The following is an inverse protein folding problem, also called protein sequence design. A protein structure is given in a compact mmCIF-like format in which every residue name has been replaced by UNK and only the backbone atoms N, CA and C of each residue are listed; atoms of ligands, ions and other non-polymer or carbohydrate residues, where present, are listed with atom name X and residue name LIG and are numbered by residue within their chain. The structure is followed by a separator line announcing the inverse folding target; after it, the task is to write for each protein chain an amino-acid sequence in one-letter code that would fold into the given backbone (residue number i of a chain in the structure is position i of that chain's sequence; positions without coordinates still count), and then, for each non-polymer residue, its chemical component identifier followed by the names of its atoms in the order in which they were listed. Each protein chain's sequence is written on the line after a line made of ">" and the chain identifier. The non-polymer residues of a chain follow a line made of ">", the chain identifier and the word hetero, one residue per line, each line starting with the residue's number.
data_IF_097147847788
#
_entry.id   IF_097147847788
#
_cell.length_a   1.000
_cell.length_b   1.000
_cell.length_c   1.000
_cell.angle_alpha   90.00
_cell.angle_beta   90.00
_cell.angle_gamma   90.00
#
_symmetry.space_group_name_H-M   'P 1'
#
loop_
_entity.id
_entity.type
_entity.pdbx_description
1 polymer ?
#
# COMPACT_ATOMS: atom_id res chain seq x y z
N UNK A 1 29.50 -38.85 2.62
CA UNK A 1 29.83 -38.70 3.60
C UNK A 1 28.90 -37.11 3.37
N UNK A 2 27.82 -36.24 2.99
CA UNK A 2 27.39 -35.39 2.72
C UNK A 2 27.53 -34.36 3.97
N UNK A 3 28.27 -33.21 3.72
CA UNK A 3 27.77 -32.12 4.23
C UNK A 3 26.85 -31.12 3.80
N UNK A 4 25.59 -31.37 4.12
CA UNK A 4 24.36 -30.24 4.07
C UNK A 4 25.21 -28.90 4.23
N UNK A 5 25.46 -27.99 3.49
CA UNK A 5 25.44 -26.56 3.38
C UNK A 5 24.01 -25.95 4.31
N UNK A 6 23.38 -25.97 5.40
CA UNK A 6 22.19 -25.11 5.98
C UNK A 6 22.23 -24.12 5.13
N UNK A 7 20.91 -23.56 4.70
CA UNK A 7 20.59 -22.34 3.93
C UNK A 7 20.51 -21.22 5.00
N UNK A 8 20.53 -20.31 5.22
CA UNK A 8 20.67 -19.50 6.03
C UNK A 8 20.13 -18.63 5.42
N UNK A 9 18.52 -19.13 5.33
CA UNK A 9 17.03 -18.45 5.10
C UNK A 9 17.12 -17.16 6.04
N UNK A 10 17.98 -16.11 6.56
CA UNK A 10 17.82 -14.96 7.26
C UNK A 10 17.24 -14.37 5.78
N UNK A 11 15.78 -14.25 6.02
CA UNK A 11 14.77 -13.19 5.27
C UNK A 11 15.01 -11.80 6.19
N UNK A 12 16.51 -11.02 5.43
CA UNK A 12 15.99 -9.75 6.12
C UNK A 12 14.40 -9.10 5.67
N UNK A 13 13.92 -8.90 6.28
CA UNK A 13 12.55 -7.85 6.09
C UNK A 13 13.13 -6.78 5.39
N UNK A 14 12.77 -7.08 3.98
CA UNK A 14 12.64 -5.51 2.76
C UNK A 14 12.05 -4.62 3.19
N UNK A 15 12.06 -3.66 5.13
CA UNK A 15 11.46 -2.19 4.75
C UNK A 15 12.75 -2.14 4.32
N UNK A 16 12.87 -1.60 3.11
CA UNK A 16 13.01 -0.68 1.97
C UNK A 16 13.46 0.47 3.06
N UNK A 17 15.11 0.96 2.92
CA UNK A 17 15.88 2.05 4.02
C UNK A 17 14.69 2.89 4.25
N UNK A 18 13.91 3.25 3.18
CA UNK A 18 13.00 4.67 2.98
C UNK A 18 11.50 4.27 3.89
N UNK A 19 10.77 2.82 4.04
CA UNK A 19 10.00 2.83 4.71
C UNK A 19 10.23 2.94 6.27
N UNK A 20 11.79 2.42 6.99
CA UNK A 20 12.21 2.40 8.19
C UNK A 20 12.28 3.58 8.79
N UNK A 21 12.35 5.19 8.07
CA UNK A 21 12.46 6.39 8.34
C UNK A 21 11.11 6.63 8.46
N UNK A 22 10.12 6.30 6.94
CA UNK A 22 8.79 6.69 6.80
C UNK A 22 8.16 6.24 8.46
N UNK A 23 8.43 5.58 9.07
CA UNK A 23 7.90 4.13 10.15
C UNK A 23 8.37 5.22 11.40
N UNK A 24 9.46 5.61 11.45
CA UNK A 24 9.73 6.69 12.49
C UNK A 24 8.98 8.12 12.60
N UNK A 25 9.13 8.74 11.44
CA UNK A 25 8.32 9.95 11.58
C UNK A 25 6.93 9.93 11.70
N UNK A 26 6.47 8.53 11.61
CA UNK A 26 4.79 8.69 12.18
C UNK A 26 4.49 7.81 13.74
N UNK A 27 5.84 7.34 14.21
CA UNK A 27 6.10 7.36 15.27
C UNK A 27 6.31 7.92 16.46
N UNK A 28 6.66 9.08 16.14
CA UNK A 28 6.47 10.37 16.52
C UNK A 28 5.50 11.06 17.78
N UNK A 29 4.84 11.13 18.84
CA UNK A 29 4.12 11.15 19.56
C UNK A 29 3.69 12.97 19.06
N UNK A 30 2.05 12.66 18.83
CA UNK A 30 1.75 14.31 18.55
C UNK A 30 1.30 14.59 20.14
N UNK A 31 1.48 16.31 19.64
CA UNK A 31 1.09 17.15 20.91
C UNK A 31 0.44 18.53 20.03
N UNK A 32 -1.35 17.96 20.65
CA UNK A 32 -2.25 18.74 19.80
C UNK A 32 -1.70 20.47 20.24
N UNK A 33 -1.03 20.65 20.95
CA UNK A 33 -0.46 21.93 21.54
C UNK A 33 0.50 22.58 21.04
N UNK A 34 1.50 22.01 20.23
CA UNK A 34 2.71 22.26 19.71
C UNK A 34 2.06 23.40 18.45
N UNK A 35 2.73 24.36 18.21
CA UNK A 35 3.06 25.12 17.26
C UNK A 35 3.23 24.34 15.62
N UNK A 36 3.55 23.23 15.81
CA UNK A 36 3.53 22.17 14.15
C UNK A 36 2.57 21.54 14.14
N UNK A 37 1.23 21.37 15.13
CA UNK A 37 0.07 20.12 15.65
C UNK A 37 -0.24 20.20 14.10
N UNK A 38 -1.01 21.41 13.66
CA UNK A 38 -1.85 21.39 12.05
C UNK A 38 -0.81 21.00 11.11
N UNK A 39 0.55 21.46 10.69
CA UNK A 39 1.77 20.80 9.80
C UNK A 39 1.24 19.33 9.83
N UNK A 40 2.13 18.49 11.42
CA UNK A 40 2.03 17.25 11.21
C UNK A 40 0.27 16.95 10.96
N UNK A 41 -0.59 17.44 11.19
CA UNK A 41 -1.53 16.45 11.24
C UNK A 41 -2.37 16.60 9.61
N UNK A 42 -1.63 17.86 8.95
CA UNK A 42 -1.92 17.77 7.31
C UNK A 42 -1.01 17.04 6.61
N UNK A 43 0.04 16.72 6.74
CA UNK A 43 0.79 16.01 6.79
C UNK A 43 0.72 14.56 6.53
N UNK A 44 0.06 14.01 7.61
CA UNK A 44 -0.34 13.06 8.05
C UNK A 44 -2.12 12.35 6.93
N UNK A 45 -3.10 13.40 7.11
CA UNK A 45 -3.80 13.32 6.52
C UNK A 45 -3.77 13.27 4.78
N UNK A 46 -2.92 13.91 4.51
CA UNK A 46 -2.44 14.16 3.08
C UNK A 46 -2.00 13.09 2.62
N UNK A 47 -0.82 12.44 3.61
CA UNK A 47 -0.63 10.83 3.13
C UNK A 47 -1.91 9.77 3.10
N UNK A 48 -2.65 9.78 4.14
CA UNK A 48 -3.60 8.76 4.11
C UNK A 48 -4.40 9.06 2.22
N UNK A 49 -4.83 10.15 1.99
CA UNK A 49 -5.24 10.90 0.95
C UNK A 49 -4.66 9.94 0.08
N UNK A 50 -3.03 10.20 -0.42
CA UNK A 50 -2.38 9.63 -0.99
C UNK A 50 -2.16 8.05 -1.34
N UNK A 51 -1.86 7.57 -0.51
CA UNK A 51 -2.02 6.27 -0.05
C UNK A 51 -3.57 5.10 -0.51
N UNK A 52 -4.78 6.16 -0.25
CA UNK A 52 -5.98 5.30 -0.91
C UNK A 52 -6.31 5.94 -2.48
N UNK A 53 -5.73 6.91 -2.64
CA UNK A 53 -5.37 6.86 -4.02
C UNK A 53 -4.82 5.80 -4.70
N UNK A 54 -3.46 5.68 -4.34
CA UNK A 54 -2.77 4.49 -4.90
C UNK A 54 -3.21 3.15 -4.87
N UNK A 55 -3.72 3.12 -3.45
CA UNK A 55 -4.50 1.47 -3.55
C UNK A 55 -5.62 1.76 -4.58
N UNK A 56 -6.72 2.32 -4.39
CA UNK A 56 -7.76 2.31 -5.26
C UNK A 56 -7.57 2.24 -6.91
N UNK A 57 -6.42 2.99 -7.51
CA UNK A 57 -5.86 2.59 -8.19
C UNK A 57 -5.34 1.65 -8.91
N UNK A 58 -4.92 0.80 -7.81
CA UNK A 58 -3.72 -0.54 -7.87
C UNK A 58 -5.47 -1.54 -8.11
N UNK A 59 -6.26 -1.56 -7.25
CA UNK A 59 -7.40 -2.51 -7.02
C UNK A 59 -8.00 -2.32 -8.49
N UNK A 60 -8.27 -1.44 -9.43
CA UNK A 60 -9.18 -1.20 -10.37
C UNK A 60 -7.97 -1.75 -11.08
N UNK A 61 -6.49 -1.77 -11.41
CA UNK A 61 -5.68 -2.20 -12.62
C UNK A 61 -5.83 -4.04 -12.30
N UNK A 62 -5.52 -4.21 -10.74
CA UNK A 62 -5.28 -5.73 -10.58
C UNK A 62 -6.63 -6.55 -11.42
N UNK A 63 -8.07 -5.89 -10.91
CA UNK A 63 -9.86 -6.06 -11.16
C UNK A 63 -9.19 -6.44 -12.55
N UNK A 64 -9.05 -5.24 -13.69
CA UNK A 64 -8.64 -5.00 -14.96
C UNK A 64 -8.16 -6.65 -15.70
N UNK A 65 -6.82 -6.22 -14.98
CA UNK A 65 -6.21 -7.81 -15.23
C UNK A 65 -6.32 -9.48 -14.90
N UNK A 66 -7.08 -9.54 -14.60
CA UNK A 66 -7.74 -10.27 -13.31
C UNK A 66 -8.73 -11.14 -14.24
N UNK A 67 -10.01 -10.50 -14.22
CA UNK A 67 -11.19 -10.24 -15.03
C UNK A 67 -11.03 -11.06 -16.21
N UNK A 68 -10.21 -11.56 -17.14
CA UNK A 68 -10.35 -11.70 -18.68
C UNK A 68 -9.70 -13.17 -18.22
N UNK A 69 -9.15 -13.45 -17.07
CA UNK A 69 -8.59 -15.15 -16.29
C UNK A 69 -10.01 -15.83 -15.69
N UNK A 70 -10.51 -15.06 -14.62
CA UNK A 70 -11.60 -15.46 -14.28
C UNK A 70 -12.79 -15.98 -15.08
N UNK A 71 -13.43 -14.92 -15.94
CA UNK A 71 -14.43 -15.03 -16.61
C UNK A 71 -14.26 -15.53 -18.45
N UNK A 72 -13.21 -16.06 -18.43
CA UNK A 72 -12.56 -16.66 -20.05
C UNK A 72 -11.21 -16.80 -20.07
N UNK A 73 -11.19 -16.96 -21.62
CA UNK A 73 -9.68 -16.54 -22.16
C UNK A 73 -9.10 -15.15 -22.01
N UNK A 74 -8.18 -14.76 -22.03
CA UNK A 74 -7.89 -13.11 -21.91
C UNK A 74 -7.57 -12.81 -23.27
N UNK A 75 -8.10 -12.13 -23.78
CA UNK A 75 -7.74 -11.34 -25.41
C UNK A 75 -7.39 -9.95 -24.95
N UNK A 76 -6.54 -9.38 -26.18
CA UNK A 76 -6.01 -8.53 -27.11
C UNK A 76 -7.14 -7.38 -26.48
N UNK A 77 -7.03 -6.33 -25.82
CA UNK A 77 -7.64 -4.95 -25.58
C UNK A 77 -7.66 -3.52 -26.26
N UNK A 78 -6.52 -3.79 -27.27
CA UNK A 78 -6.09 -2.92 -28.15
C UNK A 78 -5.66 -2.67 -29.38
N UNK A 79 -5.88 -2.24 -30.59
CA UNK A 79 -5.16 -2.22 -31.89
C UNK A 79 -5.70 -3.75 -32.60
N UNK A 80 -4.65 -3.92 -34.04
CA UNK A 80 -4.77 -4.87 -34.67
C UNK A 80 -4.78 -6.75 -33.68
N UNK A 81 -6.56 -7.24 -33.95
CA UNK A 81 -6.56 -8.26 -33.43
C UNK A 81 -7.24 -8.09 -31.79
N UNK A 82 -7.67 -7.12 -31.46
CA UNK A 82 -8.74 -6.69 -30.50
C UNK A 82 -9.63 -7.77 -30.67
N UNK A 83 -10.26 -8.09 -29.84
CA UNK A 83 -10.77 -9.54 -29.00
C UNK A 83 -10.66 -10.89 -29.06
N UNK A 84 -9.43 -11.21 -29.32
CA UNK A 84 -8.34 -11.93 -30.39
C UNK A 84 -8.35 -12.60 -29.10
N UNK A 85 -8.33 -14.01 -28.31
CA UNK A 85 -7.21 -14.63 -27.37
C UNK A 85 -5.56 -14.26 -27.36
N UNK A 86 -4.89 -14.03 -26.38
CA UNK A 86 -3.92 -13.54 -26.14
C UNK A 86 -3.23 -14.85 -26.66
N UNK A 87 -1.70 -14.34 -27.41
CA UNK A 87 -0.72 -15.84 -27.75
C UNK A 87 0.01 -15.97 -26.36
N UNK A 88 0.48 -17.30 -26.01
CA UNK A 88 0.98 -17.73 -24.56
C UNK A 88 1.91 -16.70 -24.28
N UNK A 89 3.11 -16.14 -25.06
CA UNK A 89 3.77 -15.29 -24.83
C UNK A 89 3.17 -13.58 -24.13
N UNK A 90 1.85 -13.32 -24.58
CA UNK A 90 1.34 -12.63 -24.34
C UNK A 90 0.26 -12.95 -23.13
N UNK A 91 -0.21 -13.92 -22.81
CA UNK A 91 -0.55 -14.61 -21.25
C UNK A 91 0.37 -14.24 -20.62
N UNK A 92 1.69 -15.13 -20.77
CA UNK A 92 2.89 -14.73 -19.62
C UNK A 92 3.09 -13.74 -19.45
N UNK A 93 3.26 -12.09 -20.06
CA UNK A 93 3.47 -11.14 -19.75
C UNK A 93 2.27 -10.12 -19.06
N UNK A 94 0.67 -10.93 -19.66
CA UNK A 94 -0.21 -10.57 -18.64
C UNK A 94 -0.24 -11.10 -16.82
N UNK A 95 0.02 -11.82 -17.11
CA UNK A 95 0.06 -12.67 -15.89
C UNK A 95 1.57 -12.30 -14.59
N UNK A 96 2.85 -11.92 -15.65
CA UNK A 96 3.42 -11.30 -14.83
C UNK A 96 3.12 -9.65 -14.23
N UNK A 97 2.47 -9.42 -14.51
CA UNK A 97 1.97 -8.18 -14.87
C UNK A 97 1.07 -8.11 -13.49
N UNK A 98 -0.21 -8.80 -13.73
CA UNK A 98 -0.93 -9.15 -12.83
C UNK A 98 -0.49 -9.59 -11.11
N UNK A 99 0.87 -10.59 -11.07
CA UNK A 99 1.35 -10.82 -9.90
C UNK A 99 2.29 -9.61 -9.45
N UNK A 100 2.62 -8.39 -10.18
CA UNK A 100 3.84 -7.42 -9.93
C UNK A 100 2.10 -6.45 -8.92
N UNK A 101 1.23 -6.05 -9.99
CA UNK A 101 0.05 -5.47 -9.31
C UNK A 101 -0.51 -5.49 -7.99
N UNK A 102 -0.57 -7.20 -7.91
CA UNK A 102 -0.82 -7.91 -6.70
C UNK A 102 -0.26 -7.49 -5.52
N UNK A 103 1.02 -7.78 -5.42
CA UNK A 103 2.34 -7.60 -4.55
C UNK A 103 2.43 -6.05 -4.26
N UNK A 104 2.11 -5.11 -5.50
CA UNK A 104 2.24 -3.42 -5.16
C UNK A 104 0.67 -2.88 -4.35
N UNK A 105 -0.30 -3.61 -4.51
CA UNK A 105 -1.55 -3.90 -4.21
C UNK A 105 -1.31 -4.23 -2.47
N UNK A 106 -0.90 -4.99 -2.11
CA UNK A 106 -0.13 -5.71 -0.43
C UNK A 106 0.26 -4.45 -0.10
N UNK A 107 1.69 -3.92 -0.53
CA UNK A 107 2.07 -3.26 -0.12
C UNK A 107 1.55 -1.91 0.60
N UNK A 108 0.74 -1.36 -0.47
CA UNK A 108 -0.02 -0.36 -0.43
C UNK A 108 -1.21 -0.36 0.46
N UNK A 109 -1.85 -1.47 0.82
CA UNK A 109 -2.94 -1.71 2.26
C UNK A 109 -2.33 -1.87 3.12
N UNK A 110 -0.72 -2.47 3.28
CA UNK A 110 -0.20 -2.16 4.60
C UNK A 110 -0.01 -1.07 5.28
N UNK A 111 0.54 -0.20 4.03
CA UNK A 111 0.81 1.26 3.59
C UNK A 111 -0.37 2.21 4.38
N UNK A 112 -1.74 1.87 4.02
CA UNK A 112 -2.71 2.46 4.26
C UNK A 112 -3.49 1.69 5.66
N UNK A 113 -3.41 0.78 6.21
CA UNK A 113 -3.20 0.99 7.28
C UNK A 113 -2.15 1.24 8.43
N UNK A 114 -1.02 1.43 8.03
CA UNK A 114 -0.18 2.21 8.70
C UNK A 114 -0.83 4.37 8.99
N UNK A 115 -0.66 4.78 8.17
CA UNK A 115 -1.10 5.55 7.61
C UNK A 115 -2.76 6.18 8.55
N UNK A 116 -3.33 5.40 8.26
CA UNK A 116 -5.11 5.67 9.30
C UNK A 116 -4.54 5.29 10.63
N UNK A 117 -3.72 4.39 11.06
CA UNK A 117 -3.69 4.00 12.07
C UNK A 117 -2.77 5.31 13.07
N UNK A 118 -2.32 6.09 12.34
CA UNK A 118 -1.63 7.20 12.54
C UNK A 118 -2.34 8.56 13.05
N UNK A 119 -3.62 8.68 11.81
CA UNK A 119 -4.03 9.77 11.85
C UNK A 119 -5.47 9.20 13.06
N UNK A 120 -5.51 8.30 13.03
CA UNK A 120 -6.60 7.81 14.21
C UNK A 120 -5.61 8.38 15.96
N UNK A 121 -4.92 7.68 15.84
CA UNK A 121 -4.06 8.27 16.91
C UNK A 121 -4.32 9.80 16.94
N UNK A 122 -3.57 10.25 16.56
CA UNK A 122 -3.45 11.96 16.31
C UNK A 122 -5.22 12.55 16.55
N UNK A 123 -6.40 11.87 16.25
CA UNK A 123 -7.68 12.43 16.11
C UNK A 123 -7.91 11.85 17.65
N UNK A 124 -7.71 10.56 18.22
CA UNK A 124 -7.66 10.65 19.66
C UNK A 124 -7.09 11.69 20.89
N UNK A 125 -5.85 11.94 20.71
CA UNK A 125 -4.95 12.95 21.61
C UNK A 125 -6.01 14.68 21.14
N UNK A 126 -6.64 14.86 20.15
CA UNK A 126 -7.18 15.75 19.89
C UNK A 126 -8.80 16.12 20.97
N UNK A 127 -9.29 14.74 20.86
CA UNK A 127 -10.50 14.86 21.20
C UNK A 127 -9.84 14.56 22.37
N UNK A 128 -9.14 14.12 23.05
CA UNK A 128 -8.51 14.32 24.55
C UNK A 128 -8.14 15.60 25.32
N UNK A 129 -7.17 16.23 24.44
CA UNK A 129 -7.04 17.32 25.08
C UNK A 129 -8.35 18.56 25.14
N UNK A 130 -9.12 18.30 23.69
CA UNK A 130 -10.61 19.11 23.80
C UNK A 130 -11.27 18.75 25.07
N UNK A 131 -11.30 17.86 25.29
CA UNK A 131 -12.24 17.42 26.64
C UNK A 131 -11.59 18.22 27.74
N UNK A 132 -10.25 18.00 28.49
CA UNK A 132 -9.88 18.45 28.71
C UNK A 132 -9.41 20.17 29.33
N UNK A 133 -9.78 20.67 27.60
CA UNK A 133 -9.58 22.42 27.95
C UNK A 133 -11.23 22.90 27.95
N UNK A 134 -12.18 22.20 27.24
CA UNK A 134 -13.18 23.26 26.79
C UNK A 134 -14.82 21.75 27.56
N UNK A 135 -14.02 20.71 28.24
CA UNK A 135 -15.20 19.88 28.81
C UNK A 135 -15.87 19.93 29.95
N UNK A 136 -15.75 21.29 30.61
CA UNK A 136 -16.23 21.37 31.90
C UNK A 136 -17.42 21.30 31.87
#
# INVERSE_FOLDING_TARGET
>A
MGKEQMMDDTLEPIAAKGDRARVLELGRPFDPTSADAEDQYDAVARRVNRVRARHTRLAREFERLERPFVEGEPTVQRGQGCGQPLSPAGRKRRLARLVEVGAQLRDAKEEERFAVAALDRMNREIDRWARETYGG
#
